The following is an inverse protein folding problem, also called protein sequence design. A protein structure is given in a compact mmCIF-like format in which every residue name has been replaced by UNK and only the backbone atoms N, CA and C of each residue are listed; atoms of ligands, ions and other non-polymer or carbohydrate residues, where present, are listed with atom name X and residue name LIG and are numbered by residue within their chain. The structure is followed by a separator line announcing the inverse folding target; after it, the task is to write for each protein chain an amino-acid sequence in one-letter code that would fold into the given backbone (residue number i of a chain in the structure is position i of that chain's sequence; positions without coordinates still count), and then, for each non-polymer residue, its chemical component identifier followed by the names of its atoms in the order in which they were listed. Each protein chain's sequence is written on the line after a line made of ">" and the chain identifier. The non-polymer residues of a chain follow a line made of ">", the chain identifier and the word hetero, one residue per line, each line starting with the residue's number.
data_IF_809520498114
#
_entry.id   IF_809520498114
#
_cell.length_a   1.000
_cell.length_b   1.000
_cell.length_c   1.000
_cell.angle_alpha   90.00
_cell.angle_beta   90.00
_cell.angle_gamma   90.00
#
_symmetry.space_group_name_H-M   'P 1'
#
loop_
_entity.id
_entity.type
_entity.pdbx_description
1 polymer ?
#
# COMPACT_ATOMS: atom_id res chain seq x y z
N UNK A 1 14.54 -0.74 10.27
CA UNK A 1 14.18 0.35 9.77
C UNK A 1 13.56 0.32 11.27
N UNK A 2 14.03 1.95 11.79
CA UNK A 2 13.05 2.56 13.04
C UNK A 2 11.81 3.04 12.66
N UNK A 3 10.56 2.32 13.34
CA UNK A 3 9.52 2.75 12.61
C UNK A 3 9.23 2.62 11.01
N UNK A 4 8.61 3.97 10.38
CA UNK A 4 8.57 4.08 8.83
C UNK A 4 10.18 4.07 8.23
N UNK A 5 10.49 4.93 8.81
CA UNK A 5 12.43 4.75 8.03
C UNK A 5 12.31 6.21 7.54
N UNK A 6 13.49 6.42 7.31
CA UNK A 6 13.32 7.42 6.39
C UNK A 6 14.18 7.53 4.80
N UNK A 7 13.68 8.16 3.78
CA UNK A 7 13.99 8.09 2.16
C UNK A 7 15.73 8.33 2.32
N UNK A 8 15.63 9.68 2.73
CA UNK A 8 17.78 9.73 2.68
C UNK A 8 18.10 9.85 3.94
N UNK A 9 19.54 9.10 3.97
CA UNK A 9 20.57 8.79 4.58
C UNK A 9 19.46 7.85 5.96
N UNK A 10 19.33 6.98 5.41
CA UNK A 10 18.54 5.94 6.37
C UNK A 10 19.46 5.40 7.33
N UNK A 11 18.41 5.43 8.54
CA UNK A 11 18.89 4.57 9.59
C UNK A 11 18.53 3.07 9.65
N UNK A 12 19.34 2.12 9.78
CA UNK A 12 19.14 0.81 9.86
C UNK A 12 19.34 0.24 11.49
N UNK A 13 18.69 -0.82 12.07
CA UNK A 13 18.72 -1.28 13.03
C UNK A 13 19.34 -2.78 12.49
N UNK A 14 20.32 -3.44 13.16
CA UNK A 14 21.08 -4.80 12.92
C UNK A 14 21.18 -5.37 14.54
N UNK A 15 21.10 -6.40 14.29
CA UNK A 15 21.26 -7.40 15.25
C UNK A 15 23.21 -7.29 15.62
N UNK A 16 23.71 -7.28 16.57
CA UNK A 16 24.81 -8.40 16.69
C UNK A 16 25.14 -9.14 17.22
N UNK A 17 26.30 -10.24 17.11
CA UNK A 17 26.60 -11.78 17.93
C UNK A 17 25.86 -11.75 19.07
N UNK A 18 25.89 -10.85 20.22
CA UNK A 18 25.36 -10.95 21.41
C UNK A 18 23.84 -11.00 21.77
N UNK A 19 22.91 -10.60 20.68
CA UNK A 19 21.66 -10.14 20.10
C UNK A 19 21.21 -8.52 20.98
N UNK A 20 22.26 -7.97 20.84
CA UNK A 20 21.80 -6.49 21.20
C UNK A 20 21.67 -5.62 19.64
N UNK A 21 20.69 -4.87 19.68
CA UNK A 21 20.04 -4.09 19.18
C UNK A 21 21.27 -3.17 18.60
N UNK A 22 22.07 -2.71 17.03
CA UNK A 22 22.43 -1.67 16.98
C UNK A 22 22.38 -0.80 16.23
N UNK A 23 21.66 0.39 15.83
CA UNK A 23 21.34 0.89 14.95
C UNK A 23 22.45 2.18 14.22
N UNK A 24 22.39 2.21 12.97
CA UNK A 24 23.64 3.02 11.83
C UNK A 24 22.80 3.71 11.00
N UNK A 25 23.31 4.39 10.70
CA UNK A 25 23.15 5.72 9.89
C UNK A 25 23.58 5.49 8.44
N UNK A 26 23.42 5.40 7.37
CA UNK A 26 23.77 4.99 5.83
C UNK A 26 23.73 5.82 4.85
N UNK A 27 24.49 6.61 4.50
CA UNK A 27 24.68 7.28 3.22
C UNK A 27 23.87 6.90 2.04
N UNK A 28 22.70 7.37 1.44
CA UNK A 28 22.63 7.56 0.39
C UNK A 28 20.60 7.45 0.02
N UNK A 29 20.34 6.70 -0.53
CA UNK A 29 18.57 6.90 -0.75
C UNK A 29 18.03 5.53 -0.12
N UNK A 30 17.39 5.22 0.33
CA UNK A 30 17.22 4.10 1.23
C UNK A 30 16.62 2.74 0.54
N UNK A 31 16.20 3.08 -0.80
CA UNK A 31 15.58 1.66 -1.58
C UNK A 31 17.36 1.59 -2.24
N UNK A 32 18.10 2.18 -2.38
CA UNK A 32 19.47 1.68 -2.98
C UNK A 32 20.58 1.49 -2.05
N UNK A 33 20.22 1.88 -0.86
CA UNK A 33 21.64 1.15 0.19
C UNK A 33 20.58 -0.10 0.51
N UNK A 34 19.13 -0.42 0.54
CA UNK A 34 18.45 -1.27 0.59
C UNK A 34 19.02 -2.58 -0.39
N UNK A 35 19.19 -2.22 -1.39
CA UNK A 35 19.37 -3.17 -2.73
C UNK A 35 20.85 -3.19 -2.75
N UNK A 36 21.48 -2.61 -2.08
CA UNK A 36 23.14 -2.59 -2.28
C UNK A 36 23.56 -4.05 -1.03
N UNK A 37 22.61 -4.06 -0.03
CA UNK A 37 22.89 -4.34 1.30
C UNK A 37 22.46 -6.48 0.63
N UNK A 38 21.02 -6.31 0.37
CA UNK A 38 20.60 -7.10 -0.49
C UNK A 38 21.61 -8.12 -1.40
N UNK A 39 22.22 -7.23 -2.25
CA UNK A 39 23.11 -7.79 -2.67
C UNK A 39 24.73 -8.23 -2.38
N UNK A 40 24.94 -7.21 -0.98
CA UNK A 40 25.90 -7.55 -0.75
C UNK A 40 25.82 -8.63 0.09
N UNK A 41 24.52 -9.21 0.77
CA UNK A 41 23.97 -10.68 1.64
C UNK A 41 24.36 -11.78 0.81
N UNK A 42 23.81 -11.38 -0.57
CA UNK A 42 23.74 -12.66 -1.29
C UNK A 42 25.34 -12.81 -1.74
N UNK A 43 26.46 -12.14 -2.12
CA UNK A 43 27.69 -12.39 -2.34
C UNK A 43 27.95 -13.35 -1.37
N UNK A 44 28.10 -12.85 0.22
CA UNK A 44 28.49 -13.16 1.55
C UNK A 44 27.66 -14.52 1.71
N UNK A 45 26.69 -14.97 1.04
CA UNK A 45 25.95 -16.30 1.88
C UNK A 45 27.21 -17.52 1.54
N UNK A 46 26.74 -18.39 2.51
CA UNK A 46 27.00 -19.62 2.52
C UNK A 46 26.11 -20.36 0.84
N UNK A 47 27.46 -20.49 -0.27
CA UNK A 47 26.94 -21.11 -1.48
C UNK A 47 26.44 -22.41 -1.72
N UNK A 48 27.01 -22.98 -0.72
CA UNK A 48 26.04 -24.50 -0.90
C UNK A 48 25.13 -24.47 -0.02
N UNK A 49 24.50 -23.64 0.54
CA UNK A 49 22.75 -23.50 1.20
C UNK A 49 21.81 -23.11 0.61
N UNK A 50 20.47 -23.32 0.46
CA UNK A 50 19.54 -22.76 0.16
C UNK A 50 19.65 -21.15 0.38
N UNK A 51 18.70 -20.58 0.04
CA UNK A 51 18.92 -18.95 0.72
C UNK A 51 16.95 -18.79 0.78
N UNK A 52 16.40 -17.64 1.57
CA UNK A 52 15.19 -17.16 1.79
C UNK A 52 15.70 -15.63 1.86
N UNK A 53 15.55 -14.50 1.38
CA UNK A 53 15.79 -13.04 1.10
C UNK A 53 14.64 -12.34 0.89
N UNK A 54 14.28 -11.66 1.86
CA UNK A 54 12.76 -10.55 2.06
C UNK A 54 14.05 -8.94 1.90
N UNK A 55 13.57 -8.79 1.14
CA UNK A 55 13.47 -7.10 0.28
C UNK A 55 12.70 -6.48 0.46
N UNK A 56 12.72 -5.68 1.57
CA UNK A 56 11.37 -4.62 2.40
C UNK A 56 11.81 -3.24 1.91
N UNK A 57 11.30 -2.28 0.58
CA UNK A 57 11.27 -1.06 0.60
C UNK A 57 10.40 -0.18 1.30
N UNK A 58 10.96 0.80 2.09
CA UNK A 58 10.16 2.01 2.31
C UNK A 58 9.36 2.83 1.22
N UNK A 59 9.58 2.78 0.11
CA UNK A 59 9.01 3.52 -1.28
C UNK A 59 7.95 2.22 -1.46
N UNK A 60 7.08 2.94 -2.09
CA UNK A 60 6.34 4.07 -2.12
C UNK A 60 5.33 5.05 -0.70
N UNK A 61 6.12 4.15 0.43
CA UNK A 61 5.47 4.56 1.65
C UNK A 61 4.92 6.32 1.80
N UNK A 62 4.42 7.12 2.66
CA UNK A 62 4.51 8.16 2.36
C UNK A 62 5.48 8.62 3.31
N UNK A 63 5.66 9.66 3.12
CA UNK A 63 5.77 10.86 2.62
C UNK A 63 6.19 10.73 0.91
N UNK A 64 6.63 10.00 0.45
CA UNK A 64 6.57 9.47 -1.11
C UNK A 64 7.95 11.04 -1.07
N UNK A 65 8.88 10.49 -1.34
CA UNK A 65 10.10 11.41 -1.40
C UNK A 65 10.73 10.94 -2.44
N UNK A 66 10.82 10.81 -3.32
CA UNK A 66 11.56 10.50 -4.84
C UNK A 66 13.54 10.52 -4.62
N UNK A 67 14.00 9.95 -5.11
CA UNK A 67 15.41 9.86 -5.70
C UNK A 67 15.57 11.17 -6.30
N UNK A 68 17.05 11.71 -5.47
CA UNK A 68 17.18 13.38 -6.49
C UNK A 68 16.90 12.80 -7.72
N UNK A 69 17.82 11.37 -8.50
CA UNK A 69 18.35 11.09 -9.68
C UNK A 69 16.76 10.81 -10.52
N UNK A 70 15.08 10.91 -9.89
CA UNK A 70 14.08 10.75 -10.36
C UNK A 70 13.11 12.07 -10.50
N UNK A 71 13.66 13.04 -9.51
CA UNK A 71 12.96 14.29 -9.66
C UNK A 71 12.42 14.81 -11.01
N UNK A 72 11.41 14.64 -11.50
CA UNK A 72 11.00 15.45 -12.74
C UNK A 72 11.00 14.70 -13.71
N UNK A 73 10.86 12.81 -13.63
CA UNK A 73 11.20 11.75 -14.32
C UNK A 73 9.56 11.58 -14.69
N UNK A 74 9.10 11.99 -14.27
CA UNK A 74 7.14 11.38 -14.14
C UNK A 74 6.80 12.54 -14.89
N UNK A 75 6.44 12.45 -15.85
CA UNK A 75 5.10 13.82 -16.46
C UNK A 75 3.61 13.40 -16.08
N UNK A 76 3.14 13.97 -15.28
CA UNK A 76 1.45 13.88 -15.38
C UNK A 76 0.62 14.23 -15.83
N UNK A 77 1.07 15.36 -16.94
CA UNK A 77 0.13 16.09 -17.46
C UNK A 77 -0.43 15.73 -18.45
N UNK A 78 -0.35 14.40 -18.93
CA UNK A 78 -1.44 13.89 -19.75
C UNK A 78 -2.06 13.19 -18.35
N UNK A 79 -2.02 12.44 -17.51
CA UNK A 79 -2.94 11.70 -17.18
C UNK A 79 -4.00 12.83 -16.24
N UNK A 80 -5.13 11.83 -15.74
CA UNK A 80 -6.16 12.28 -15.40
C UNK A 80 -6.55 11.40 -14.06
N UNK A 81 -7.26 12.13 -13.73
CA UNK A 81 -7.87 11.52 -12.37
C UNK A 81 -8.62 10.34 -12.41
N UNK A 82 -8.63 9.77 -11.18
CA UNK A 82 -9.97 8.56 -12.14
C UNK A 82 -11.39 9.27 -11.92
N UNK A 83 -12.42 8.13 -12.27
CA UNK A 83 -13.81 8.77 -12.57
C UNK A 83 -14.33 9.33 -11.22
N UNK A 84 -14.08 8.81 -9.88
CA UNK A 84 -14.66 8.61 -8.96
C UNK A 84 -13.82 9.61 -7.91
N UNK A 85 -12.96 10.40 -8.79
CA UNK A 85 -11.80 11.19 -7.74
C UNK A 85 -12.66 12.29 -7.46
N UNK A 86 -13.86 12.92 -7.70
CA UNK A 86 -14.50 13.73 -7.31
C UNK A 86 -16.00 13.28 -6.34
N UNK A 87 -15.59 12.10 -5.88
CA UNK A 87 -16.96 11.30 -4.80
C UNK A 87 -17.16 12.15 -3.90
N UNK A 88 -18.88 11.92 -3.87
CA UNK A 88 -19.45 12.96 -2.68
C UNK A 88 -20.16 11.79 -1.71
N UNK A 89 -19.61 10.35 -1.61
CA UNK A 89 -19.84 9.03 -0.95
C UNK A 89 -21.49 8.90 -0.56
N UNK A 90 -22.59 9.53 -1.90
CA UNK A 90 -23.60 9.65 -1.75
C UNK A 90 -24.00 7.85 -1.06
N UNK A 91 -25.06 7.65 -0.73
CA UNK A 91 -25.47 6.62 -0.70
C UNK A 91 -24.65 5.57 0.46
N UNK A 92 -23.60 5.77 0.84
CA UNK A 92 -22.83 5.02 1.95
C UNK A 92 -23.02 5.45 3.13
N UNK A 93 -22.16 4.93 4.43
CA UNK A 93 -22.32 5.31 5.63
C UNK A 93 -21.81 6.91 5.99
N UNK A 94 -22.37 7.35 6.94
CA UNK A 94 -21.74 8.47 7.73
C UNK A 94 -19.97 8.40 8.03
N UNK A 95 -19.68 7.49 8.32
CA UNK A 95 -18.34 7.50 8.78
C UNK A 95 -17.10 7.41 7.01
N UNK A 96 -18.10 6.89 6.30
CA UNK A 96 -17.26 7.10 5.37
C UNK A 96 -17.37 8.75 4.53
N UNK A 97 -18.08 9.67 4.67
CA UNK A 97 -18.04 10.63 4.47
C UNK A 97 -17.36 11.71 5.45
N UNK A 98 -16.87 11.28 6.73
CA UNK A 98 -16.01 11.67 7.61
C UNK A 98 -14.83 11.23 7.65
N UNK A 99 -13.98 10.36 6.59
CA UNK A 99 -12.63 9.95 6.50
C UNK A 99 -11.38 11.17 6.32
N UNK A 100 -10.90 11.18 6.76
CA UNK A 100 -9.59 12.14 6.45
C UNK A 100 -8.57 11.53 5.75
N UNK A 101 -8.60 11.14 4.90
CA UNK A 101 -8.21 10.60 3.89
C UNK A 101 -8.31 10.77 2.69
N UNK A 102 -8.87 11.89 2.20
CA UNK A 102 -9.26 12.81 1.06
C UNK A 102 -7.77 13.84 0.38
N UNK A 103 -7.57 13.59 -0.64
CA UNK A 103 -6.13 14.26 -1.52
C UNK A 103 -6.76 16.18 -1.20
N UNK A 104 -8.27 16.17 -1.50
CA UNK A 104 -8.51 17.52 -1.48
C UNK A 104 -8.09 18.35 -0.23
N UNK A 105 -8.63 17.70 1.19
CA UNK A 105 -8.96 17.64 2.23
C UNK A 105 -7.99 17.61 3.44
N UNK A 106 -7.34 16.82 2.73
CA UNK A 106 -6.14 16.19 4.29
C UNK A 106 -4.84 15.85 3.74
N UNK A 107 -4.89 16.27 2.98
CA UNK A 107 -2.99 15.41 1.77
C UNK A 107 -2.53 16.87 2.32
N UNK A 108 -1.68 17.12 3.07
CA UNK A 108 -0.85 18.13 3.74
C UNK A 108 -0.15 19.03 2.02
N UNK A 109 0.07 20.08 1.95
CA UNK A 109 0.47 20.97 0.77
C UNK A 109 1.67 20.87 1.14
N UNK A 110 2.18 21.14 2.63
CA UNK A 110 3.77 21.66 2.70
C UNK A 110 5.07 19.89 3.10
N UNK A 111 4.34 19.11 4.09
CA UNK A 111 4.90 17.98 3.99
C UNK A 111 4.19 16.89 3.07
N UNK A 112 3.49 16.67 2.06
CA UNK A 112 3.08 15.64 1.53
C UNK A 112 3.66 16.25 0.22
N UNK A 113 2.85 17.51 -0.23
CA UNK A 113 3.14 17.72 -1.20
C UNK A 113 4.48 18.34 -1.68
N UNK A 114 5.72 18.93 -0.67
CA UNK A 114 6.90 19.41 -0.28
C UNK A 114 6.92 21.09 -1.39
N UNK A 115 5.32 21.87 -0.70
CA UNK A 115 5.32 23.09 -0.73
C UNK A 115 6.62 23.66 0.15
N UNK A 116 7.42 24.52 -0.33
CA UNK A 116 8.69 25.17 0.23
C UNK A 116 7.66 26.61 0.86
N UNK A 117 7.42 26.07 2.51
CA UNK A 117 6.40 27.44 3.40
C UNK A 117 7.17 28.82 3.12
N UNK A 118 8.40 28.89 3.19
CA UNK A 118 8.86 30.76 3.24
C UNK A 118 8.95 30.97 1.95
N UNK A 119 8.26 30.19 0.41
CA UNK A 119 8.65 31.18 -0.72
C UNK A 119 6.59 31.05 -0.36
N UNK A 120 5.42 30.81 -0.31
CA UNK A 120 4.26 31.54 -0.24
C UNK A 120 4.01 32.56 0.54
N UNK A 121 3.98 33.19 0.31
CA UNK A 121 2.92 34.69 0.50
C UNK A 121 2.27 34.21 1.61
N UNK A 122 2.55 35.57 3.02
CA UNK A 122 1.61 34.90 4.05
C UNK A 122 0.13 34.91 4.08
N UNK A 123 -0.79 35.98 3.10
CA UNK A 123 -1.74 35.98 3.00
C UNK A 123 -2.47 34.81 2.45
N UNK A 124 -1.56 34.21 1.58
CA UNK A 124 -2.03 33.23 0.51
C UNK A 124 -2.23 31.85 1.98
N UNK A 125 -1.18 32.07 2.79
CA UNK A 125 -0.97 30.57 3.59
C UNK A 125 -2.01 30.37 4.61
N UNK A 126 -2.66 31.78 4.77
CA UNK A 126 -4.50 31.42 5.81
C UNK A 126 -5.08 30.95 4.79
N UNK A 127 -5.08 31.26 3.85
CA UNK A 127 -6.42 30.47 3.21
C UNK A 127 -5.94 29.18 2.72
N UNK A 128 -4.92 28.91 2.41
CA UNK A 128 -4.44 27.34 2.15
C UNK A 128 -4.68 26.68 3.44
N UNK A 129 -5.61 25.82 3.99
CA UNK A 129 -6.21 25.29 4.86
C UNK A 129 -4.69 23.71 4.61
N UNK A 130 -4.09 23.31 5.34
CA UNK A 130 -3.20 22.30 5.29
C UNK A 130 -3.46 21.46 6.91
N UNK A 131 -3.21 20.26 6.56
CA UNK A 131 -3.00 19.32 8.06
C UNK A 131 -1.94 19.56 8.52
N UNK A 132 -0.77 19.62 9.73
CA UNK A 132 0.13 20.35 9.64
C UNK A 132 0.90 18.51 10.00
N UNK A 133 1.91 18.10 9.21
CA UNK A 133 2.57 17.03 9.22
C UNK A 133 4.29 17.07 9.44
N UNK A 134 5.45 17.15 9.84
CA UNK A 134 6.39 17.51 10.35
C UNK A 134 7.51 16.81 9.45
N UNK A 135 6.83 16.03 8.58
CA UNK A 135 7.93 14.57 7.86
C UNK A 135 8.74 15.29 6.61
N UNK A 136 8.39 16.55 6.09
CA UNK A 136 9.36 16.71 5.47
C UNK A 136 10.52 17.76 6.45
N UNK A 137 10.62 18.10 7.04
CA UNK A 137 11.80 18.54 8.07
C UNK A 137 12.79 17.53 8.47
N UNK A 138 11.85 15.96 8.67
CA UNK A 138 12.73 14.71 8.84
C UNK A 138 13.51 14.43 8.02
N UNK A 139 13.10 14.26 6.70
CA UNK A 139 14.15 14.29 5.49
C UNK A 139 14.90 15.25 5.02
N UNK A 140 14.90 16.65 5.07
CA UNK A 140 15.33 17.50 4.63
C UNK A 140 16.79 17.36 5.71
N UNK A 141 16.12 17.08 7.18
CA UNK A 141 17.58 17.60 7.64
C UNK A 141 18.35 16.13 7.69
N UNK A 142 17.89 15.27 7.28
CA UNK A 142 19.17 13.62 6.77
C UNK A 142 19.97 14.42 5.87
N UNK A 143 19.62 15.59 4.78
CA UNK A 143 20.20 15.58 3.57
C UNK A 143 21.29 16.17 3.71
N UNK A 144 22.51 15.85 2.90
CA UNK A 144 23.68 16.59 2.51
C UNK A 144 23.37 18.61 2.19
N UNK A 145 24.16 18.99 2.22
CA UNK A 145 23.93 20.45 1.71
C UNK A 145 23.61 20.64 0.21
N UNK A 146 24.01 19.44 -0.77
CA UNK A 146 24.01 18.80 -1.72
C UNK A 146 23.12 18.89 -2.20
N UNK A 147 22.40 17.48 -1.72
CA UNK A 147 20.97 16.70 -1.68
C UNK A 147 19.68 17.58 -1.59
N UNK A 148 20.16 18.88 -0.44
CA UNK A 148 18.85 19.64 -0.13
C UNK A 148 18.90 20.98 -1.23
N UNK A 149 20.35 21.43 -1.25
CA UNK A 149 20.01 22.42 -2.95
C UNK A 149 19.27 21.81 -3.92
N UNK A 150 19.31 20.77 -4.22
CA UNK A 150 18.69 20.18 -5.51
C UNK A 150 17.42 19.77 -5.46
N UNK A 151 16.99 19.22 -4.00
CA UNK A 151 15.59 19.04 -3.67
C UNK A 151 14.98 20.50 -3.81
N UNK A 152 15.74 21.19 -3.26
CA UNK A 152 14.95 22.69 -2.90
C UNK A 152 14.45 23.24 -3.66
N UNK A 153 15.54 23.16 -5.08
CA UNK A 153 15.76 24.15 -6.38
C UNK A 153 14.44 23.21 -7.15
N UNK A 154 14.37 22.06 -6.62
CA UNK A 154 13.24 20.93 -7.38
C UNK A 154 11.58 22.03 -7.35
N UNK A 155 11.68 21.58 -5.37
CA UNK A 155 10.23 21.89 -5.18
C UNK A 155 9.58 23.63 -5.19
N UNK A 156 10.52 23.85 -5.15
CA UNK A 156 10.47 25.62 -5.74
C UNK A 156 9.89 25.88 -7.30
N UNK A 157 10.24 25.35 -8.13
CA UNK A 157 9.13 24.75 -9.53
C UNK A 157 7.39 24.72 -8.94
N UNK A 158 7.52 23.76 -8.28
CA UNK A 158 6.18 23.36 -7.81
C UNK A 158 5.50 24.68 -6.73
N UNK A 159 6.05 25.25 -5.45
CA UNK A 159 6.14 26.09 -5.24
C UNK A 159 5.29 27.15 -5.98
N UNK A 160 6.06 27.53 -6.86
CA UNK A 160 5.91 28.86 -7.76
C UNK A 160 4.40 28.36 -8.83
N UNK A 161 4.46 27.09 -9.21
CA UNK A 161 3.16 26.75 -9.69
C UNK A 161 1.77 26.70 -8.84
N UNK A 162 1.75 26.19 -7.67
CA UNK A 162 0.73 26.74 -7.14
C UNK A 162 0.79 28.51 -6.58
N UNK A 163 1.44 29.25 -6.34
CA UNK A 163 1.12 30.38 -5.86
C UNK A 163 0.95 31.65 -7.14
N UNK A 164 1.43 31.14 -8.94
CA UNK A 164 0.30 31.32 -9.83
C UNK A 164 -0.75 31.02 -9.97
N UNK A 165 -1.27 30.17 -9.81
CA UNK A 165 -2.55 29.29 -9.90
C UNK A 165 -3.33 29.76 -8.79
N UNK A 166 -2.45 30.33 -7.87
CA UNK A 166 -3.60 31.00 -7.01
C UNK A 166 -3.83 32.42 -7.20
N UNK A 167 -2.96 32.96 -7.45
CA UNK A 167 -2.83 34.19 -8.44
C UNK A 167 -4.18 34.18 -9.09
N UNK A 168 -3.50 33.63 -9.96
CA UNK A 168 -4.61 33.85 -11.29
C UNK A 168 -5.84 33.47 -11.09
N UNK A 169 -6.30 32.86 -10.19
CA UNK A 169 -7.49 32.14 -9.99
C UNK A 169 -7.98 31.14 -10.28
N UNK A 170 -7.20 30.47 -11.01
CA UNK A 170 -7.08 28.76 -11.38
C UNK A 170 -7.61 28.12 -10.31
N UNK A 171 -6.65 28.44 -9.09
CA UNK A 171 -6.50 27.18 -8.15
C UNK A 171 -7.53 27.69 -6.93
N UNK A 172 -8.08 28.50 -7.30
CA UNK A 172 -9.25 28.93 -6.32
C UNK A 172 -10.71 28.23 -6.33
N UNK A 173 -10.78 27.64 -7.98
CA UNK A 173 -11.54 26.63 -7.49
C UNK A 173 -11.07 24.96 -7.09
N UNK A 174 -12.31 24.40 -6.27
CA UNK A 174 -11.55 23.84 -5.13
C UNK A 174 -11.29 22.39 -6.13
N UNK A 175 -12.36 22.01 -7.46
CA UNK A 175 -12.35 20.86 -8.17
C UNK A 175 -10.48 20.87 -9.06
N UNK A 176 -10.69 22.10 -9.10
CA UNK A 176 -9.14 22.01 -9.74
C UNK A 176 -7.67 22.45 -8.98
N UNK A 177 -7.81 22.70 -7.40
CA UNK A 177 -6.85 23.14 -6.53
C UNK A 177 -6.78 21.30 -6.39
N UNK A 178 -7.85 20.36 -5.91
CA UNK A 178 -7.91 18.66 -5.98
C UNK A 178 -6.81 18.29 -6.80
N UNK A 179 -7.10 18.84 -8.05
CA UNK A 179 -6.79 17.69 -9.17
C UNK A 179 -5.18 17.96 -9.24
N UNK A 180 -4.85 19.88 -8.57
CA UNK A 180 -3.35 20.16 -8.72
C UNK A 180 -2.75 18.93 -7.75
N UNK A 181 -3.24 19.22 -6.65
CA UNK A 181 -2.71 18.14 -5.62
C UNK A 181 -2.49 16.95 -6.01
N UNK A 182 -3.70 16.33 -6.93
CA UNK A 182 -3.16 14.94 -6.85
C UNK A 182 -2.31 14.75 -7.91
N UNK A 183 -2.57 15.65 -9.08
CA UNK A 183 -0.97 15.93 -10.34
C UNK A 183 0.65 15.58 -9.52
N UNK A 184 0.50 16.56 -8.20
CA UNK A 184 1.83 16.65 -7.48
C UNK A 184 1.93 15.81 -6.35
N UNK A 185 0.88 15.01 -6.20
CA UNK A 185 0.77 13.20 -5.39
C UNK A 185 1.58 12.28 -6.37
N UNK A 186 0.99 12.27 -7.71
CA UNK A 186 1.42 10.95 -8.33
C UNK A 186 2.38 11.54 -8.86
N UNK A 187 3.32 12.10 -9.12
CA UNK A 187 4.88 12.66 -9.33
C UNK A 187 5.45 12.27 -8.71
N UNK A 188 5.23 12.64 -7.45
CA UNK A 188 6.31 11.78 -6.67
C UNK A 188 6.05 10.40 -5.84
N UNK A 189 4.82 10.00 -6.12
CA UNK A 189 4.54 8.62 -6.17
C UNK A 189 5.15 7.62 -6.60
N UNK A 190 5.21 7.86 -8.10
CA UNK A 190 5.27 7.84 -9.01
C UNK A 190 6.80 8.11 -9.60
N UNK A 191 7.70 8.60 -8.71
CA UNK A 191 9.10 9.02 -8.63
C UNK A 191 9.81 8.16 -7.80
N UNK A 192 9.12 7.93 -6.69
CA UNK A 192 9.33 6.79 -5.37
C UNK A 192 9.54 5.42 -6.43
N UNK A 193 8.45 5.02 -7.25
CA UNK A 193 8.26 3.56 -7.49
C UNK A 193 9.48 3.61 -8.70
N UNK A 194 9.79 4.40 -9.10
CA UNK A 194 10.97 4.30 -10.44
C UNK A 194 12.54 3.82 -9.53
N UNK A 195 12.69 4.01 -8.45
CA UNK A 195 13.26 3.61 -7.29
C UNK A 195 13.33 2.13 -7.61
N UNK A 196 12.25 1.91 -6.87
CA UNK A 196 11.75 0.06 -6.67
C UNK A 196 12.11 -0.64 -7.59
N UNK A 197 11.70 -0.28 -8.98
CA UNK A 197 11.90 -0.44 -10.33
C UNK A 197 13.75 -0.78 -10.67
N UNK A 198 14.50 0.19 -10.36
CA UNK A 198 15.73 0.39 -10.58
C UNK A 198 16.31 -0.73 -9.64
N UNK A 199 15.54 -1.18 -8.63
CA UNK A 199 16.22 -2.20 -7.44
C UNK A 199 15.95 -3.50 -7.98
N UNK A 200 14.81 -3.64 -8.47
CA UNK A 200 14.24 -5.05 -8.78
C UNK A 200 15.64 -5.57 -9.92
N UNK A 201 15.50 -4.42 -10.92
CA UNK A 201 16.30 -4.50 -12.49
C UNK A 201 17.26 -5.12 -11.30
N UNK A 202 18.83 -4.37 -10.88
CA UNK A 202 19.64 -4.87 -10.00
C UNK A 202 19.50 -6.24 -9.54
N UNK A 203 18.47 -6.81 -8.78
CA UNK A 203 18.36 -7.93 -8.22
C UNK A 203 18.39 -8.76 -9.14
N UNK A 204 17.57 -8.67 -9.87
CA UNK A 204 17.20 -9.70 -11.24
C UNK A 204 18.52 -9.62 -12.42
N UNK A 205 19.67 -8.55 -12.55
CA UNK A 205 20.55 -8.84 -13.43
C UNK A 205 21.97 -10.01 -12.52
N UNK A 206 21.37 -9.34 -11.30
CA UNK A 206 22.67 -10.18 -10.37
C UNK A 206 22.13 -11.26 -10.23
N UNK A 207 20.99 -11.91 -10.25
CA UNK A 207 20.50 -13.54 -10.20
C UNK A 207 21.02 -13.97 -11.43
N UNK A 208 20.84 -13.39 -12.38
CA UNK A 208 20.57 -14.10 -14.07
C UNK A 208 22.39 -13.90 -14.34
N UNK A 209 23.49 -13.11 -13.81
CA UNK A 209 24.72 -13.27 -13.79
C UNK A 209 25.33 -14.43 -12.97
N UNK A 210 25.00 -14.61 -11.70
CA UNK A 210 25.55 -15.24 -10.91
C UNK A 210 24.97 -16.86 -11.29
N UNK A 211 24.14 -16.71 -12.06
CA UNK A 211 23.30 -18.22 -12.59
C UNK A 211 21.95 -19.00 -11.79
N UNK A 212 21.94 -17.68 -11.04
CA UNK A 212 20.91 -18.21 -9.78
C UNK A 212 19.75 -18.39 -10.28
N UNK A 213 19.53 -17.76 -11.49
CA UNK A 213 17.60 -17.33 -11.79
C UNK A 213 17.40 -18.39 -11.90
N UNK A 214 17.55 -19.81 -12.49
CA UNK A 214 16.78 -20.92 -12.76
C UNK A 214 16.42 -21.80 -11.60
N UNK A 215 17.12 -21.36 -10.38
CA UNK A 215 16.96 -21.87 -8.90
C UNK A 215 16.56 -21.09 -8.11
N UNK A 216 15.94 -20.23 -8.41
CA UNK A 216 15.17 -19.33 -7.88
C UNK A 216 14.21 -18.94 -7.98
N UNK A 217 13.05 -18.97 -7.09
CA UNK A 217 11.70 -18.28 -7.17
C UNK A 217 11.13 -16.78 -6.59
N UNK A 218 11.36 -15.88 -7.28
CA UNK A 218 11.22 -14.65 -6.91
C UNK A 218 9.57 -14.16 -6.83
N UNK A 219 9.26 -13.39 -5.72
CA UNK A 219 8.37 -12.54 -5.64
C UNK A 219 7.76 -11.51 -5.44
N UNK A 220 7.43 -11.15 -6.09
CA UNK A 220 7.45 -9.03 -6.04
C UNK A 220 5.77 -8.91 -5.66
N UNK A 221 5.62 -8.50 -4.94
CA UNK A 221 4.19 -8.10 -3.82
C UNK A 221 4.21 -7.10 -3.19
N UNK A 222 3.16 -6.10 -3.52
CA UNK A 222 3.08 -5.49 -2.00
C UNK A 222 2.25 -5.81 -0.89
N UNK A 223 2.58 -5.37 0.27
CA UNK A 223 2.15 -5.46 1.52
C UNK A 223 0.37 -5.23 1.50
N UNK A 224 -0.41 -4.44 0.90
CA UNK A 224 -1.70 -3.74 0.61
C UNK A 224 -2.00 -3.12 -0.62
N UNK A 225 -2.96 -3.11 -0.84
CA UNK A 225 -3.36 -1.98 -1.81
C UNK A 225 -3.39 -0.57 -1.84
N UNK A 226 -3.25 0.43 -2.42
CA UNK A 226 -3.25 1.85 -2.43
C UNK A 226 -3.90 2.71 -2.86
N UNK A 227 -5.18 3.98 -2.69
CA UNK A 227 -5.69 4.64 -3.20
C UNK A 227 -4.73 6.01 -3.75
N UNK A 228 -4.87 5.94 -5.19
CA UNK A 228 -4.11 6.95 -6.60
C UNK A 228 -4.97 8.39 -6.55
N UNK A 229 -6.40 8.63 -5.63
CA UNK A 229 -7.07 9.22 -6.00
C UNK A 229 -8.46 8.69 -6.32
N UNK A 230 -8.34 6.82 -6.44
CA UNK A 230 -9.90 6.48 -6.15
C UNK A 230 -10.81 7.16 -5.32
N UNK A 231 -12.63 7.48 -5.09
CA UNK A 231 -12.77 7.87 -4.36
C UNK A 231 -12.31 9.17 -3.82
N UNK A 232 -11.67 10.10 -4.23
CA UNK A 232 -11.17 11.25 -3.84
C UNK A 232 -9.93 11.04 -2.91
N UNK A 233 -9.52 9.42 -2.64
CA UNK A 233 -8.60 9.33 -1.46
C UNK A 233 -7.32 9.04 -1.65
N UNK A 234 -6.43 8.91 -0.87
CA UNK A 234 -4.81 8.31 -0.83
C UNK A 234 -4.55 7.72 0.56
N UNK A 235 -3.78 6.64 0.45
CA UNK A 235 -3.45 5.72 1.53
C UNK A 235 -4.22 4.42 1.07
N UNK A 236 -4.90 4.20 2.50
CA UNK A 236 -4.91 2.55 2.69
C UNK A 236 -5.95 3.05 3.72
N UNK A 237 -6.66 1.52 3.88
CA UNK A 237 -7.74 0.92 5.26
C UNK A 237 -8.78 0.39 5.04
N UNK A 238 -9.69 0.64 4.23
CA UNK A 238 -11.13 0.69 3.59
C UNK A 238 -10.79 -0.74 2.98
N UNK A 239 -12.08 -1.58 3.20
CA UNK A 239 -12.12 -2.79 2.60
C UNK A 239 -13.09 -2.05 0.69
N UNK A 240 -12.18 -1.48 0.19
CA UNK A 240 -12.09 -1.13 -1.52
C UNK A 240 -11.41 -1.62 -2.26
N UNK A 241 -11.64 -2.13 -3.08
CA UNK A 241 -10.71 -3.10 -4.04
C UNK A 241 -9.09 -2.30 -4.41
N UNK A 242 -9.21 -1.09 -4.54
CA UNK A 242 -8.07 -0.23 -4.76
C UNK A 242 -6.70 -0.13 -3.33
N UNK A 243 -7.70 -0.89 -1.80
CA UNK A 243 -6.83 -0.87 -0.60
C UNK A 243 -6.68 -2.38 -0.60
N UNK A 244 -7.69 -3.01 -1.28
CA UNK A 244 -7.52 -4.47 -1.45
C UNK A 244 -6.55 -5.49 -1.91
N UNK A 245 -6.63 -4.88 -3.49
CA UNK A 245 -5.70 -5.37 -4.42
C UNK A 245 -4.17 -4.94 -4.74
N UNK A 246 -3.55 -5.45 -4.35
CA UNK A 246 -1.81 -5.59 -4.32
C UNK A 246 -0.99 -6.05 -5.77
N UNK A 247 -0.17 -5.40 -6.22
CA UNK A 247 0.48 -6.64 -6.98
C UNK A 247 0.94 -7.58 -6.94
N UNK A 248 1.22 -8.32 -7.10
CA UNK A 248 1.98 -9.81 -7.17
C UNK A 248 2.05 -10.50 -8.24
N UNK A 249 3.62 -10.54 -8.52
CA UNK A 249 4.26 -11.22 -10.05
C UNK A 249 5.19 -12.49 -9.46
N UNK A 250 5.04 -13.34 -10.10
CA UNK A 250 6.17 -14.59 -9.73
C UNK A 250 6.71 -14.87 -10.98
N UNK A 251 8.16 -14.96 -10.65
CA UNK A 251 9.23 -15.29 -11.72
C UNK A 251 10.16 -16.98 -10.98
N UNK A 252 9.78 -17.72 -12.02
CA UNK A 252 10.89 -19.03 -11.62
C UNK A 252 11.15 -19.55 -12.97
N UNK A 253 12.06 -19.20 -13.61
CA UNK A 253 12.22 -19.84 -15.21
C UNK A 253 12.53 -20.97 -15.19
N UNK A 254 11.65 -22.00 -16.23
CA UNK A 254 11.42 -23.30 -15.93
C UNK A 254 10.33 -24.20 -15.55
N UNK A 255 9.61 -23.55 -14.81
CA UNK A 255 8.79 -23.74 -13.43
C UNK A 255 7.29 -22.82 -14.07
N UNK A 256 7.23 -22.21 -13.60
CA UNK A 256 6.31 -20.59 -14.15
C UNK A 256 6.40 -20.45 -15.34
N UNK A 257 5.28 -20.87 -16.05
CA UNK A 257 5.05 -20.34 -17.82
C UNK A 257 5.30 -18.45 -17.77
N UNK A 258 5.90 -17.87 -18.89
CA UNK A 258 5.97 -16.56 -19.08
C UNK A 258 5.14 -15.97 -19.55
N UNK A 259 4.64 -14.84 -19.03
CA UNK A 259 3.49 -13.95 -19.69
C UNK A 259 2.15 -14.59 -19.23
N UNK A 260 1.52 -14.98 -18.42
CA UNK A 260 0.55 -15.78 -18.02
C UNK A 260 0.21 -14.39 -16.86
N UNK A 261 -0.95 -14.41 -17.47
CA UNK A 261 -2.23 -13.18 -16.58
C UNK A 261 -3.32 -14.37 -15.51
N UNK A 262 -2.98 -14.42 -14.59
CA UNK A 262 -4.15 -15.44 -13.83
C UNK A 262 -4.92 -14.68 -12.91
N UNK A 263 -6.42 -14.97 -12.92
CA UNK A 263 -7.27 -14.50 -12.43
C UNK A 263 -7.73 -14.82 -10.76
N UNK A 264 -6.62 -16.15 -10.34
CA UNK A 264 -7.06 -16.80 -9.05
C UNK A 264 -6.72 -15.56 -7.87
N UNK A 265 -8.34 -15.62 -6.86
CA UNK A 265 -8.32 -15.05 -5.91
C UNK A 265 -7.36 -15.68 -4.84
N UNK A 266 -6.47 -14.20 -4.32
CA UNK A 266 -4.96 -14.65 -3.88
C UNK A 266 -4.81 -13.94 -2.46
N UNK A 267 -4.24 -14.03 -1.56
CA UNK A 267 -3.73 -13.23 -0.20
C UNK A 267 -2.48 -13.61 0.03
N UNK A 268 -2.22 -12.25 0.74
CA UNK A 268 -0.42 -12.20 1.67
C UNK A 268 -0.30 -13.55 2.35
N UNK A 269 -1.47 -14.02 3.00
CA UNK A 269 -1.36 -15.28 3.63
C UNK A 269 -0.38 -16.32 3.25
N UNK A 270 -1.14 -16.32 2.17
CA UNK A 270 -0.82 -17.47 0.68
C UNK A 270 0.93 -17.77 0.69
N UNK A 271 1.65 -15.98 0.87
CA UNK A 271 3.17 -16.08 0.41
C UNK A 271 3.84 -17.20 1.36
N UNK A 272 3.82 -17.13 3.03
CA UNK A 272 3.98 -18.52 3.79
C UNK A 272 3.98 -19.62 3.49
N UNK A 273 3.38 -20.14 2.94
CA UNK A 273 3.18 -21.72 2.42
C UNK A 273 3.60 -21.94 1.50
N UNK A 274 3.31 -20.95 0.28
CA UNK A 274 4.20 -20.74 -0.82
C UNK A 274 5.63 -21.27 -1.09
N UNK A 275 6.52 -20.42 0.21
CA UNK A 275 8.06 -20.69 0.31
C UNK A 275 8.24 -21.70 0.90
N UNK A 276 7.47 -22.48 1.47
CA UNK A 276 7.64 -23.21 2.39
C UNK A 276 7.55 -24.98 1.21
N UNK A 277 6.85 -24.52 0.51
CA UNK A 277 6.17 -25.35 -0.52
C UNK A 277 7.27 -25.53 -1.85
N UNK A 278 7.79 -24.32 -2.21
CA UNK A 278 9.16 -23.88 -2.93
C UNK A 278 10.20 -24.84 -2.38
N UNK A 279 10.63 -24.80 -1.04
CA UNK A 279 11.74 -25.43 -0.48
C UNK A 279 11.43 -26.65 -0.29
N UNK A 280 10.79 -27.42 -0.82
CA UNK A 280 10.32 -29.16 -0.35
C UNK A 280 10.12 -29.18 0.85
N UNK A 281 9.84 -28.36 1.92
CA UNK A 281 9.39 -28.58 3.10
C UNK A 281 7.71 -28.55 3.36
N UNK A 282 6.87 -28.87 2.41
CA UNK A 282 5.26 -29.48 2.50
C UNK A 282 4.64 -30.31 3.03
N UNK A 283 5.66 -30.48 4.32
CA UNK A 283 4.85 -31.56 4.79
C UNK A 283 3.40 -31.35 5.81
N UNK A 284 2.63 -32.20 5.49
CA UNK A 284 1.37 -31.79 6.21
C UNK A 284 1.32 -31.40 7.81
N UNK A 285 2.15 -31.05 8.74
CA UNK A 285 2.63 -31.00 10.15
C UNK A 285 2.88 -28.94 9.46
N UNK A 286 3.38 -28.94 8.84
CA UNK A 286 3.84 -27.51 8.43
C UNK A 286 2.99 -26.43 8.11
N UNK A 287 2.28 -27.37 7.00
CA UNK A 287 1.13 -26.94 6.40
C UNK A 287 0.28 -26.58 6.95
N UNK A 288 -0.68 -27.20 7.92
CA UNK A 288 -1.16 -27.14 9.34
C UNK A 288 -1.55 -25.92 9.92
N UNK A 289 -0.36 -24.85 10.00
CA UNK A 289 0.00 -24.55 10.91
C UNK A 289 -0.47 -23.12 10.02
N UNK A 290 -1.22 -22.94 8.49
CA UNK A 290 -0.72 -21.43 8.05
C UNK A 290 -2.69 -21.70 7.54
N UNK A 291 -2.95 -20.24 7.37
CA UNK A 291 -4.72 -20.06 7.14
C UNK A 291 -4.52 -19.89 5.67
N UNK A 292 -3.12 -19.60 4.95
CA UNK A 292 -3.08 -19.76 3.47
C UNK A 292 -2.81 -21.03 2.75
N UNK A 293 -2.79 -20.70 1.39
CA UNK A 293 -2.35 -21.88 0.77
C UNK A 293 -1.54 -21.44 -0.16
N UNK A 294 -0.68 -22.52 -0.59
CA UNK A 294 0.37 -22.54 -1.33
C UNK A 294 0.22 -22.11 -2.88
N UNK A 295 0.58 -20.69 -3.45
CA UNK A 295 0.10 -20.13 -4.74
C UNK A 295 1.32 -20.99 -5.93
N UNK A 296 1.97 -22.22 -5.64
CA UNK A 296 2.36 -22.73 -6.69
C UNK A 296 1.54 -23.48 -7.89
N UNK A 297 0.72 -24.54 -7.76
CA UNK A 297 -0.17 -24.68 -7.92
C UNK A 297 -0.65 -24.37 -9.34
N UNK A 298 -1.60 -23.06 -9.17
CA UNK A 298 -2.01 -21.96 -10.17
C UNK A 298 -0.98 -21.09 -10.81
N UNK A 299 0.53 -21.04 -9.94
CA UNK A 299 1.41 -20.52 -10.56
C UNK A 299 1.63 -21.55 -11.82
N UNK A 300 2.29 -22.66 -11.97
CA UNK A 300 2.85 -23.27 -12.82
C UNK A 300 1.73 -23.99 -13.72
N UNK A 301 0.25 -23.91 -13.46
CA UNK A 301 -0.66 -24.94 -14.23
C UNK A 301 -1.44 -22.97 -15.12
N UNK A 302 -0.89 -21.91 -14.14
CA UNK A 302 -1.76 -20.38 -15.18
C UNK A 302 -3.81 -20.85 -14.98
N UNK A 303 -3.96 -21.65 -14.34
CA UNK A 303 -5.15 -22.15 -13.59
C UNK A 303 -5.64 -21.85 -12.38
N UNK A 304 -6.96 -21.50 -11.89
CA UNK A 304 -7.49 -21.50 -10.41
C UNK A 304 -7.32 -22.98 -10.29
N UNK A 305 -7.55 -23.67 -9.30
CA UNK A 305 -7.45 -25.15 -8.92
C UNK A 305 -9.31 -25.45 -8.48
N UNK A 306 -9.40 -26.03 -8.81
CA UNK A 306 -11.45 -26.40 -8.43
C UNK A 306 -11.21 -26.25 -7.42
N UNK A 307 -10.85 -26.87 -6.46
CA UNK A 307 -11.17 -26.56 -4.89
C UNK A 307 -10.77 -25.27 -4.58
N UNK A 308 -10.06 -24.17 -4.72
CA UNK A 308 -9.39 -22.69 -4.59
C UNK A 308 -10.97 -21.99 -3.58
N UNK A 309 -10.14 -21.17 -2.89
CA UNK A 309 -11.37 -20.09 -2.06
C UNK A 309 -12.20 -19.40 -2.67
N UNK A 310 -13.51 -19.24 -2.28
CA UNK A 310 -14.57 -18.71 -3.35
C UNK A 310 -14.42 -16.92 -2.69
N UNK A 311 -13.47 -16.75 -1.50
CA UNK A 311 -13.83 -15.37 -0.89
C UNK A 311 -12.96 -15.33 0.09
N UNK A 312 -12.17 -14.33 0.53
CA UNK A 312 -11.11 -14.22 1.18
C UNK A 312 -12.17 -13.06 2.26
N UNK A 313 -11.15 -13.30 3.89
CA UNK A 313 -11.83 -12.62 4.57
C UNK A 313 -10.97 -11.55 4.86
N UNK A 314 -11.27 -9.83 5.11
CA UNK A 314 -10.36 -9.00 5.34
C UNK A 314 -10.92 -8.24 6.97
N UNK A 315 -9.94 -7.47 7.65
CA UNK A 315 -10.51 -6.78 8.49
C UNK A 315 -9.39 -5.83 8.90
N UNK A 316 -10.33 -4.51 9.58
CA UNK A 316 -9.24 -3.42 9.64
C UNK A 316 -9.72 -3.02 11.54
N UNK A 317 -8.81 -3.10 12.24
CA UNK A 317 -9.13 -3.37 13.65
C UNK A 317 -8.69 -2.04 14.63
N UNK A 318 -8.35 -1.13 14.03
CA UNK A 318 -8.50 -0.20 14.64
C UNK A 318 -9.35 0.84 14.43
N UNK A 319 -9.76 1.49 15.89
CA UNK A 319 -10.44 2.53 16.11
C UNK A 319 -10.16 3.85 17.19
N UNK A 320 -10.70 5.29 16.50
CA UNK A 320 -10.35 5.26 15.03
C UNK A 320 -8.98 5.03 14.25
N UNK A 321 -8.90 4.68 13.48
CA UNK A 321 -7.36 4.19 12.96
C UNK A 321 -6.51 5.57 12.46
N UNK A 322 -5.79 5.67 11.72
CA UNK A 322 -5.07 6.12 11.15
C UNK A 322 -5.99 7.14 10.05
N UNK A 323 -6.59 8.32 9.90
CA UNK A 323 -7.18 9.24 8.62
C UNK A 323 -8.53 9.19 9.21
N UNK A 324 -9.21 8.73 10.37
CA UNK A 324 -10.61 8.19 11.13
C UNK A 324 -10.65 7.01 10.37
N UNK A 325 -10.52 6.25 9.99
CA UNK A 325 -11.27 4.78 9.64
C UNK A 325 -11.68 4.11 10.57
N UNK A 326 -12.92 3.92 10.43
CA UNK A 326 -13.38 3.30 11.94
C UNK A 326 -12.89 1.79 11.85
N UNK A 327 -13.19 0.96 12.36
CA UNK A 327 -13.10 -0.57 12.62
C UNK A 327 -13.98 -1.23 11.79
N UNK A 328 -13.93 -1.87 10.97
CA UNK A 328 -14.50 -2.60 9.93
C UNK A 328 -13.82 -4.19 9.46
N UNK A 329 -14.93 -4.92 8.80
CA UNK A 329 -14.14 -6.45 8.13
C UNK A 329 -15.23 -6.45 7.19
N UNK A 330 -14.83 -7.57 6.70
CA UNK A 330 -16.06 -7.88 5.63
C UNK A 330 -15.27 -8.81 4.57
N UNK A 331 -15.95 -9.43 3.55
CA UNK A 331 -15.46 -10.71 2.78
C UNK A 331 -15.49 -9.79 1.33
N UNK A 332 -14.58 -10.74 0.78
CA UNK A 332 -14.80 -10.11 -1.38
C UNK A 332 -14.94 -11.35 -1.85
N UNK A 333 -15.69 -11.93 -2.68
CA UNK A 333 -15.82 -12.34 -3.75
C UNK A 333 -15.52 -12.37 -4.68
N UNK A 334 -15.40 -13.14 -5.78
CA UNK A 334 -15.26 -12.65 -7.54
C UNK A 334 -16.13 -11.40 -7.99
N UNK A 335 -17.64 -11.71 -7.12
CA UNK A 335 -18.72 -10.45 -8.08
C UNK A 335 -18.93 -9.36 -6.53
N UNK A 336 -18.72 -9.87 -5.38
CA UNK A 336 -19.26 -8.98 -4.48
C UNK A 336 -18.44 -8.60 -3.30
N UNK A 337 -18.44 -7.48 -2.63
CA UNK A 337 -17.60 -7.02 -1.54
C UNK A 337 -18.57 -6.26 -0.51
N UNK A 338 -18.47 -7.31 0.54
CA UNK A 338 -19.56 -6.97 1.69
C UNK A 338 -18.55 -6.73 2.74
N UNK A 339 -19.12 -5.68 3.57
CA UNK A 339 -18.37 -5.19 4.65
C UNK A 339 -19.59 -4.61 5.53
N UNK A 340 -18.88 -4.67 7.07
CA UNK A 340 -19.45 -4.00 8.28
C UNK A 340 -18.83 -3.29 9.09
N UNK A 341 -19.45 -2.18 9.64
CA UNK A 341 -18.80 -0.89 10.20
C UNK A 341 -19.10 -1.27 11.77
N UNK A 342 -18.32 -1.90 12.56
CA UNK A 342 -18.33 -2.22 13.51
C UNK A 342 -18.70 -1.37 15.03
N UNK A 343 -18.33 0.22 14.31
CA UNK A 343 -18.65 1.25 15.10
C UNK A 343 -19.94 2.30 15.24
N UNK A 344 -20.73 1.91 13.98
CA UNK A 344 -21.99 2.19 13.72
C UNK A 344 -23.08 1.11 13.38
N UNK A 345 -22.57 0.10 13.05
CA UNK A 345 -23.68 -1.61 12.86
C UNK A 345 -24.01 -1.25 11.42
N UNK A 346 -23.54 -0.62 10.78
CA UNK A 346 -24.10 -0.46 9.11
C UNK A 346 -23.22 -1.26 8.18
N UNK A 347 -23.78 -1.56 7.12
CA UNK A 347 -23.55 -2.94 6.55
C UNK A 347 -23.10 -2.00 4.61
N UNK A 348 -22.64 -2.23 4.04
CA UNK A 348 -22.23 -2.14 2.66
C UNK A 348 -22.17 -3.26 1.84
N UNK A 349 -23.02 -3.08 0.36
CA UNK A 349 -22.74 -4.40 -0.77
C UNK A 349 -22.68 -3.60 -1.87
N UNK A 350 -21.25 -3.83 -2.69
CA UNK A 350 -21.08 -3.86 -3.78
C UNK A 350 -21.42 -4.69 -4.72
N UNK A 351 -21.88 -4.28 -6.16
CA UNK A 351 -21.72 -5.64 -6.98
C UNK A 351 -20.54 -5.45 -8.16
N UNK A 352 -19.22 -6.01 -7.83
CA UNK A 352 -18.40 -5.28 -8.68
C UNK A 352 -18.32 -5.61 -10.00
N UNK A 353 -19.26 -6.52 -10.57
CA UNK A 353 -19.58 -6.58 -11.72
C UNK A 353 -20.67 -5.59 -12.60
N UNK A 354 -21.51 -4.53 -11.88
CA UNK A 354 -22.64 -3.78 -12.08
C UNK A 354 -21.83 -2.11 -11.86
N UNK A 355 -20.71 -2.14 -11.21
CA UNK A 355 -19.94 -1.15 -10.25
C UNK A 355 -18.78 -1.75 -9.56
N UNK A 356 -18.48 -1.55 -10.83
CA UNK A 356 -16.54 -1.77 -10.27
C UNK A 356 -16.10 -0.84 -9.71
N UNK A 357 -16.25 0.35 -9.73
CA UNK A 357 -15.69 1.44 -9.07
C UNK A 357 -16.22 1.96 -7.55
N UNK A 358 -17.05 0.75 -6.83
CA UNK A 358 -17.94 0.66 -5.77
C UNK A 358 -18.54 1.89 -5.34
N UNK A 359 -19.14 2.50 -6.37
CA UNK A 359 -20.03 4.01 -6.15
C UNK A 359 -21.28 4.17 -5.33
N UNK A 360 -22.41 2.95 -5.33
CA UNK A 360 -23.26 2.30 -5.07
C UNK A 360 -23.59 1.41 -4.15
N UNK A 361 -23.93 1.61 -3.07
CA UNK A 361 -24.18 0.26 -1.85
C UNK A 361 -25.18 0.22 -2.44
N UNK A 362 -25.46 -1.32 -2.60
CA UNK A 362 -26.61 -1.92 -2.87
C UNK A 362 -27.60 -2.89 -1.51
N UNK A 363 -26.85 -2.66 -0.50
CA UNK A 363 -27.36 -3.48 0.47
C UNK A 363 -29.05 -3.26 0.99
N UNK A 364 -29.21 -2.89 0.77
CA UNK A 364 -31.08 -2.02 1.13
C UNK A 364 -31.73 -2.14 -0.09
N UNK A 365 -31.02 -2.36 -1.36
CA UNK A 365 -31.66 -3.02 -2.86
C UNK A 365 -32.74 -4.54 -2.53
N UNK A 366 -33.97 -4.02 -2.50
CA UNK A 366 -34.84 -5.35 -2.78
C UNK A 366 -34.03 -6.68 -3.70
N UNK A 367 -33.65 -6.20 -4.53
CA UNK A 367 -33.01 -7.13 -5.73
C UNK A 367 -31.81 -7.71 -5.13
N UNK A 368 -30.93 -7.47 -3.94
CA UNK A 368 -29.76 -8.09 -3.71
C UNK A 368 -30.25 -8.91 -2.33
N UNK A 369 -31.70 -8.84 -1.67
CA UNK A 369 -32.12 -9.51 -0.64
C UNK A 369 -30.99 -10.67 -0.21
N UNK A 370 -31.74 -11.88 -1.48
CA UNK A 370 -30.97 -13.08 -0.87
C UNK A 370 -29.65 -12.91 -1.58
N UNK A 371 -29.11 -12.46 -2.09
CA UNK A 371 -27.31 -12.10 -2.00
C UNK A 371 -27.12 -11.80 -1.05
N UNK A 372 -27.35 -10.49 -0.01
CA UNK A 372 -26.63 -10.12 1.25
C UNK A 372 -27.33 -11.34 1.82
N UNK A 373 -28.72 -12.27 2.16
CA UNK A 373 -28.19 -13.30 3.18
C UNK A 373 -27.40 -14.05 2.72
N UNK A 374 -26.98 -14.96 1.62
CA UNK A 374 -26.26 -15.84 1.54
C UNK A 374 -24.77 -14.79 2.01
N UNK A 375 -24.25 -13.70 1.20
CA UNK A 375 -22.85 -12.97 1.90
C UNK A 375 -22.67 -13.19 3.23
N UNK A 376 -23.91 -12.61 4.26
CA UNK A 376 -23.50 -12.56 5.36
C UNK A 376 -23.27 -14.04 6.22
N UNK A 377 -23.89 -15.13 5.55
CA UNK A 377 -23.96 -16.44 6.28
C UNK A 377 -22.39 -16.98 5.71
N UNK A 378 -21.77 -16.54 4.34
CA UNK A 378 -20.64 -16.92 3.92
C UNK A 378 -19.33 -15.68 4.73
N UNK A 379 -20.01 -14.80 5.07
CA UNK A 379 -19.27 -14.20 6.46
C UNK A 379 -18.86 -14.49 7.24
N UNK A 380 -19.89 -14.91 8.12
CA UNK A 380 -19.96 -15.96 9.26
C UNK A 380 -19.07 -16.83 9.39
N UNK A 381 -19.19 -17.74 8.31
CA UNK A 381 -18.12 -19.02 8.00
C UNK A 381 -16.66 -18.80 7.96
N UNK A 382 -16.67 -17.69 6.91
CA UNK A 382 -14.93 -17.33 7.48
C UNK A 382 -14.47 -16.77 8.69
N UNK A 383 -14.94 -16.23 9.40
CA UNK A 383 -15.35 -15.50 10.30
C UNK A 383 -14.57 -17.03 11.50
N UNK A 384 -15.42 -18.31 11.58
CA UNK A 384 -15.07 -19.16 12.11
C UNK A 384 -13.90 -20.04 11.47
N UNK A 385 -14.02 -19.97 10.40
CA UNK A 385 -12.90 -20.64 9.42
C UNK A 385 -11.36 -20.34 10.02
N UNK A 386 -11.40 -18.68 9.95
CA UNK A 386 -10.00 -17.90 10.77
C UNK A 386 -10.11 -17.80 12.32
N UNK A 387 -10.89 -18.13 12.90
CA UNK A 387 -10.73 -18.16 14.31
C UNK A 387 -11.13 -16.70 14.85
N UNK A 388 -12.05 -15.83 14.05
CA UNK A 388 -11.74 -14.44 14.37
C UNK A 388 -13.11 -14.49 15.47
N UNK A 389 -12.46 -14.06 16.64
CA UNK A 389 -13.46 -13.88 17.99
C UNK A 389 -14.49 -13.41 17.69
N UNK A 390 -16.17 -13.86 18.16
CA UNK A 390 -17.28 -13.40 18.22
C UNK A 390 -17.18 -11.59 18.33
N UNK A 391 -16.78 -11.27 19.52
CA UNK A 391 -16.35 -9.74 19.49
C UNK A 391 -15.32 -9.46 19.41
N UNK A 392 -14.92 -9.50 18.51
CA UNK A 392 -13.53 -8.95 17.69
C UNK A 392 -13.69 -8.13 17.20
N UNK A 393 -12.26 -7.26 16.96
CA UNK A 393 -11.81 -6.88 18.09
C UNK A 393 -12.85 -5.03 18.67
N UNK A 394 -13.60 -6.06 19.69
CA UNK A 394 -14.30 -4.51 20.09
C UNK A 394 -15.49 -4.45 19.05
N UNK A 395 -16.85 -5.31 19.38
CA UNK A 395 -17.97 -5.14 18.95
C UNK A 395 -18.05 -3.87 19.35
N UNK A 396 -19.72 -3.22 18.56
CA UNK A 396 -20.02 -1.72 19.27
C UNK A 396 -19.82 -1.62 21.14
N UNK A 397 -19.46 -0.92 21.41
CA UNK A 397 -19.25 -0.54 22.94
C UNK A 397 -18.42 -1.59 23.87
N UNK A 398 -17.66 -2.20 23.28
CA UNK A 398 -16.68 -2.90 23.93
C UNK A 398 -15.19 -2.49 23.54
N UNK A 399 -14.79 -1.83 24.66
CA UNK A 399 -13.47 -0.63 24.76
C UNK A 399 -12.41 -2.02 23.79
N UNK A 400 -11.58 -1.10 22.86
CA UNK A 400 -10.72 -1.76 21.91
C UNK A 400 -9.62 -2.62 23.31
N UNK A 401 -9.76 -3.53 23.25
CA UNK A 401 -7.97 -4.43 23.69
C UNK A 401 -7.26 -3.02 22.87
N UNK A 402 -6.29 -3.05 24.11
CA UNK A 402 -4.74 -2.21 24.09
C UNK A 402 -3.95 -3.19 22.79
N UNK A 403 -3.49 -3.06 21.98
CA UNK A 403 -3.14 -3.91 21.18
C UNK A 403 -1.89 -4.21 22.12
N UNK A 404 -1.53 -5.24 22.48
CA UNK A 404 -0.67 -6.42 22.61
C UNK A 404 0.58 -6.43 21.86
N UNK A 405 1.74 -5.74 21.73
CA UNK A 405 2.54 -5.69 21.07
C UNK A 405 4.05 -7.33 21.03
N UNK A 406 2.81 -8.10 21.92
CA UNK A 406 3.75 -9.13 21.75
C UNK A 406 3.55 -10.20 20.95
N UNK A 407 2.49 -9.83 20.25
CA UNK A 407 2.35 -10.93 19.24
C UNK A 407 3.62 -11.03 17.66
#
# INVERSE_FOLDING_TARGET
>A
FPGQGSYYNPDFISLKPDGKRQTKRFPGYATDVVTDKSIQWLENRDKNKPFLLVVGHKAPHRAWCPALRHLGKVDTSSMTPPANFHDDYANRPEFLKKNQQTVANHMAIYSDLKVLKDQVPEEMRKSIVSPGYGWDLGELNRMTPEEKKTWTDYYAKRTKSLVDGMKSGKLKDPKAFAEWKWHAYMEDYLGCLLSVDDSIGRLMEYLDKEGLAKNTLVIYCGDQGFYMGEHGMYDKRWIFEESLRMPLIMRWPGKIPAGIRNNTMVQNIDYAPTIVSAAGADTPENMNTFQGVSLLPTAFSGKTPDNWRDAIYYCFYENPGEHNAPRHDGIRTDRYTLSYIWTSGEWMLFDMKKDPMQMKNVIDDPAYKATVEQLKKRYHELRKTYKVPENSPGGKGTPIPKFDASW
#
